data_IF_699232490879
#
_entry.id   IF_699232490879
#
_cell.length_a   1.000
_cell.length_b   1.000
_cell.length_c   1.000
_cell.angle_alpha   90.00
_cell.angle_beta   90.00
_cell.angle_gamma   90.00
#
_symmetry.space_group_name_H-M   'P 1'
#
loop_
_entity.id
_entity.type
_entity.pdbx_description
1 polymer ?
#
# COMPACT_ATOMS: atom_id res chain seq x y z
N UNK A 1 6.09 -34.04 -42.16
CA UNK A 1 5.24 -32.42 -42.47
C UNK A 1 4.56 -32.10 -41.33
N UNK A 2 5.10 -31.90 -40.32
CA UNK A 2 4.73 -30.49 -39.64
C UNK A 2 3.33 -30.75 -38.68
N UNK A 3 3.28 -31.69 -37.46
CA UNK A 3 2.16 -31.25 -36.45
C UNK A 3 2.51 -29.54 -36.08
N UNK A 4 1.85 -29.35 -36.23
CA UNK A 4 1.36 -27.73 -35.42
C UNK A 4 0.76 -28.28 -33.88
N UNK A 5 1.38 -28.20 -32.42
CA UNK A 5 0.75 -28.24 -31.55
C UNK A 5 0.32 -26.63 -31.47
N UNK A 6 -0.63 -26.22 -30.96
CA UNK A 6 -1.37 -25.02 -30.90
C UNK A 6 -0.81 -24.92 -29.00
N UNK A 7 -0.09 -24.29 -29.07
CA UNK A 7 0.40 -23.79 -27.41
C UNK A 7 -0.37 -23.08 -27.19
N UNK A 8 -1.63 -23.52 -26.41
CA UNK A 8 -2.29 -22.34 -25.63
C UNK A 8 -1.42 -21.58 -24.70
N UNK A 9 -1.27 -20.62 -25.23
CA UNK A 9 -0.79 -19.23 -24.36
C UNK A 9 -1.65 -19.21 -22.97
N UNK A 10 -1.51 -20.05 -21.67
CA UNK A 10 -2.42 -19.84 -20.59
C UNK A 10 -2.63 -17.98 -20.45
N UNK A 11 -3.66 -17.65 -21.20
CA UNK A 11 -4.50 -16.35 -20.24
C UNK A 11 -3.96 -16.11 -19.14
N UNK A 12 -3.27 -15.06 -18.35
CA UNK A 12 -2.55 -15.21 -17.08
C UNK A 12 -4.27 -14.26 -16.79
N UNK A 13 -4.92 -14.71 -15.60
CA UNK A 13 -6.48 -14.44 -15.36
C UNK A 13 -6.09 -12.54 -15.53
N UNK A 14 -7.15 -11.76 -16.26
CA UNK A 14 -7.85 -10.61 -15.95
C UNK A 14 -7.04 -9.98 -14.33
N UNK A 15 -6.61 -9.25 -14.14
CA UNK A 15 -6.35 -9.26 -12.78
C UNK A 15 -8.02 -8.49 -12.47
N UNK A 16 -8.22 -9.46 -11.91
CA UNK A 16 -10.21 -8.50 -10.85
C UNK A 16 -9.76 -7.35 -9.90
N UNK A 17 -10.64 -6.71 -10.34
CA UNK A 17 -10.86 -5.66 -8.69
C UNK A 17 -11.01 -6.09 -7.70
N UNK A 18 -10.08 -6.13 -6.41
CA UNK A 18 -9.86 -6.45 -5.20
C UNK A 18 -10.19 -5.02 -4.44
N UNK A 19 -11.70 -4.96 -3.94
CA UNK A 19 -12.15 -3.71 -3.06
C UNK A 19 -11.68 -4.70 -1.46
N UNK A 20 -10.82 -4.03 -0.70
CA UNK A 20 -10.72 -4.40 0.86
C UNK A 20 -10.59 -2.86 1.50
N UNK A 21 -11.20 -3.55 3.21
CA UNK A 21 -11.15 -2.69 4.00
C UNK A 21 -10.96 -3.31 5.14
N UNK A 22 -10.19 -2.67 6.35
CA UNK A 22 -9.97 -2.87 7.44
C UNK A 22 -10.71 -2.01 8.46
N UNK A 23 -10.89 -2.77 9.16
CA UNK A 23 -11.71 -2.39 10.92
C UNK A 23 -11.14 -3.00 12.16
N UNK A 24 -11.31 -1.95 13.54
CA UNK A 24 -10.77 -2.10 14.35
C UNK A 24 -10.41 -1.07 15.23
N UNK A 25 -9.74 -1.23 16.49
CA UNK A 25 -9.14 -0.18 17.59
C UNK A 25 -8.16 0.51 17.05
N UNK A 26 -8.50 1.90 17.40
CA UNK A 26 -7.03 2.51 16.86
C UNK A 26 -5.76 1.84 17.11
N UNK A 27 -5.15 1.57 18.19
CA UNK A 27 -3.87 1.17 18.12
C UNK A 27 -4.07 -0.28 17.30
N UNK A 28 -4.64 -1.27 16.39
CA UNK A 28 -4.65 -2.17 16.31
C UNK A 28 -3.51 -2.07 14.84
N UNK A 29 -3.21 -1.29 14.29
CA UNK A 29 -1.86 -1.11 13.12
C UNK A 29 -2.81 -1.36 12.02
N UNK A 30 -3.82 -0.68 11.76
CA UNK A 30 -4.61 -0.73 10.31
C UNK A 30 -3.55 -0.03 9.19
N UNK A 31 -3.69 1.00 9.77
CA UNK A 31 -2.83 2.11 8.78
C UNK A 31 -1.78 1.55 8.04
N UNK A 32 -1.17 0.89 9.16
CA UNK A 32 0.37 0.40 9.24
C UNK A 32 -0.05 -1.27 8.13
N UNK A 33 -1.06 -1.54 8.52
CA UNK A 33 -1.33 -2.76 7.20
C UNK A 33 -1.40 -2.72 5.72
N UNK A 34 -2.95 -1.80 6.00
CA UNK A 34 -2.79 -1.12 3.98
C UNK A 34 -1.59 -0.57 4.01
N UNK A 35 -0.97 0.55 4.52
CA UNK A 35 0.53 0.57 3.86
C UNK A 35 1.62 -0.23 3.29
N UNK A 36 1.53 -1.31 4.20
CA UNK A 36 2.50 -2.72 3.81
C UNK A 36 2.25 -3.24 2.77
N UNK A 37 0.63 -3.46 2.48
CA UNK A 37 -0.20 -4.13 1.10
C UNK A 37 0.51 -3.43 0.13
N UNK A 38 0.40 -1.90 0.17
CA UNK A 38 0.20 -1.03 -0.88
C UNK A 38 1.94 -1.22 -1.47
N UNK A 39 2.85 -0.96 -0.40
CA UNK A 39 4.25 -1.25 -0.38
C UNK A 39 4.54 -2.92 -1.09
N UNK A 40 3.93 -3.60 -0.94
CA UNK A 40 4.49 -4.93 -1.28
C UNK A 40 3.96 -5.49 -2.62
N UNK A 41 2.89 -4.41 -3.06
CA UNK A 41 2.22 -4.78 -4.47
C UNK A 41 2.72 -3.88 -5.09
N UNK A 42 3.94 -3.28 -4.80
CA UNK A 42 4.48 -2.13 -5.69
C UNK A 42 3.57 -1.17 -6.16
N UNK A 43 2.25 -1.19 -5.32
CA UNK A 43 1.48 0.29 -5.96
C UNK A 43 1.72 1.39 -5.67
N UNK A 44 3.19 1.67 -4.31
CA UNK A 44 3.35 2.56 -4.01
C UNK A 44 4.79 3.59 -5.10
N UNK A 45 4.59 4.88 -6.11
CA UNK A 45 5.84 4.84 -6.24
C UNK A 45 7.06 5.76 -5.07
N UNK A 46 8.38 5.83 -5.99
CA UNK A 46 9.45 5.59 -5.57
C UNK A 46 9.60 6.82 -4.70
N UNK A 47 8.95 7.84 -5.16
CA UNK A 47 8.90 9.31 -4.56
C UNK A 47 8.57 9.73 -3.60
N UNK A 48 7.22 9.00 -3.62
CA UNK A 48 6.37 8.65 -2.38
C UNK A 48 6.80 7.62 -1.16
N UNK A 49 7.38 6.44 -1.54
CA UNK A 49 8.35 5.63 -0.31
C UNK A 49 9.60 6.56 0.13
N UNK A 50 9.98 7.39 -0.63
CA UNK A 50 11.40 8.49 -0.47
C UNK A 50 10.90 9.65 0.55
N UNK A 51 9.73 10.04 0.30
CA UNK A 51 8.67 10.77 1.03
C UNK A 51 8.52 10.15 2.68
N UNK A 52 8.15 9.08 2.84
CA UNK A 52 7.75 8.56 3.91
C UNK A 52 9.09 8.55 4.50
N UNK A 53 9.73 7.85 3.56
CA UNK A 53 11.34 7.62 4.67
C UNK A 53 11.89 8.61 5.56
N UNK A 54 11.91 9.76 4.35
CA UNK A 54 12.56 11.05 4.93
C UNK A 54 11.19 11.57 6.06
N UNK A 55 10.55 11.54 6.37
CA UNK A 55 9.86 11.44 7.34
C UNK A 55 9.48 11.21 8.39
N UNK A 56 9.50 9.61 8.26
CA UNK A 56 10.10 8.58 9.49
C UNK A 56 11.46 8.92 10.17
N UNK A 57 12.12 9.33 9.59
CA UNK A 57 14.02 9.40 9.60
C UNK A 57 13.83 11.07 10.31
N UNK A 58 13.05 11.98 10.03
CA UNK A 58 12.72 13.00 11.30
C UNK A 58 12.21 12.68 12.23
N UNK A 59 11.15 11.83 12.65
CA UNK A 59 10.88 11.36 13.80
C UNK A 59 11.20 10.12 14.47
N UNK A 60 12.63 10.10 14.01
CA UNK A 60 13.68 9.26 14.88
C UNK A 60 13.16 7.88 14.46
N UNK A 61 12.67 7.52 13.36
CA UNK A 61 12.38 5.86 13.43
C UNK A 61 13.46 5.62 12.05
N UNK A 62 13.76 4.17 12.52
CA UNK A 62 15.41 3.36 11.48
C UNK A 62 14.33 2.84 10.55
N UNK A 63 13.20 2.31 10.58
CA UNK A 63 12.40 1.70 9.29
C UNK A 63 10.98 3.07 8.85
N UNK A 64 10.59 3.09 7.44
CA UNK A 64 10.04 4.14 6.67
C UNK A 64 8.39 3.57 7.37
N UNK A 65 7.91 4.86 7.73
CA UNK A 65 5.75 4.20 8.97
C UNK A 65 5.57 4.16 7.48
N UNK A 66 4.93 3.07 7.49
CA UNK A 66 4.05 3.12 6.08
C UNK A 66 2.76 3.25 6.40
N UNK A 67 2.02 3.96 7.53
CA UNK A 67 1.14 4.11 7.88
C UNK A 67 0.84 5.50 6.87
N UNK A 68 2.19 6.22 6.72
CA UNK A 68 2.15 7.54 6.05
C UNK A 68 1.83 7.50 4.93
N UNK A 69 1.56 6.63 4.45
CA UNK A 69 1.00 6.18 3.23
C UNK A 69 -0.11 6.58 2.79
N UNK A 70 -0.92 6.22 3.86
CA UNK A 70 -2.61 6.50 4.01
C UNK A 70 -2.85 7.43 4.95
N UNK A 71 -2.34 8.16 5.77
CA UNK A 71 -2.46 9.00 6.74
C UNK A 71 -2.10 10.48 6.49
N UNK A 72 -3.09 10.94 5.19
CA UNK A 72 -2.95 12.31 4.48
C UNK A 72 -3.17 13.53 5.11
N UNK A 73 -3.66 13.80 6.07
CA UNK A 73 -3.74 15.01 6.86
C UNK A 73 -3.07 14.88 8.21
N UNK A 74 -2.81 16.73 8.35
CA UNK A 74 -1.54 16.80 9.10
C UNK A 74 -2.03 15.90 10.53
N UNK A 75 -3.53 16.31 11.16
CA UNK A 75 -4.04 15.87 12.13
C UNK A 75 -3.83 14.64 12.54
N UNK A 76 -3.82 13.85 10.92
CA UNK A 76 -4.40 12.20 11.52
C UNK A 76 -2.56 11.84 11.94
N UNK A 77 -1.93 12.27 11.25
CA UNK A 77 -0.14 12.20 11.87
C UNK A 77 0.16 12.75 13.41
N UNK A 78 -0.75 13.71 13.69
CA UNK A 78 0.00 14.43 14.79
C UNK A 78 -0.87 13.97 16.30
N UNK A 79 -1.85 13.05 15.73
CA UNK A 79 -2.61 12.56 16.87
C UNK A 79 -2.94 10.81 16.41
N UNK A 80 -1.95 10.27 15.82
CA UNK A 80 -2.10 8.70 15.58
C UNK A 80 -3.35 7.74 14.77
N UNK A 81 -4.23 8.66 14.18
CA UNK A 81 -5.55 8.06 14.07
C UNK A 81 -5.80 8.28 12.31
N UNK A 82 -6.65 7.70 11.68
CA UNK A 82 -7.01 8.08 10.26
C UNK A 82 -8.86 8.19 10.63
N UNK A 83 -8.61 9.27 9.66
CA UNK A 83 -9.82 10.18 9.53
C UNK A 83 -10.17 10.09 8.47
N UNK A 84 -9.36 10.45 7.45
CA UNK A 84 -9.96 10.32 5.88
C UNK A 84 -9.77 8.57 5.12
N UNK A 85 -10.24 8.64 4.12
CA UNK A 85 -10.00 7.79 3.46
C UNK A 85 -9.32 7.48 1.99
N UNK A 86 -7.80 7.33 2.56
CA UNK A 86 -6.94 7.03 1.54
C UNK A 86 -7.47 6.12 -0.27
N UNK A 87 -8.12 6.65 -0.90
CA UNK A 87 -8.21 6.40 -2.54
C UNK A 87 -7.09 6.08 -3.17
N UNK A 88 -6.88 4.56 -3.05
CA UNK A 88 -5.63 4.32 -4.78
C UNK A 88 -6.07 3.78 -5.39
N UNK A 89 -5.59 3.79 -7.13
CA UNK A 89 -5.88 3.01 -7.78
C UNK A 89 -4.75 1.97 -8.16
#
# INVERSE_FOLDING_TARGET
MTTTAVTAAQEAPAASLLRFATAGSVDDGKSTLVGRLLHDSKSVLADQLEAVEHASRKRGQEAPDLALLTDGLRAEREQGITIDVAYRY
#
